data_IF_145801907638
#
_entry.id   IF_145801907638
#
_cell.length_a   1.000
_cell.length_b   1.000
_cell.length_c   1.000
_cell.angle_alpha   90.00
_cell.angle_beta   90.00
_cell.angle_gamma   90.00
#
_symmetry.space_group_name_H-M   'P 1'
#
loop_
_entity.id
_entity.type
_entity.pdbx_description
1 polymer ?
#
# COMPACT_ATOMS: atom_id res chain seq x y z
N UNK A 1 -7.75 -22.60 -10.61
CA UNK A 1 -7.89 -22.78 -12.09
C UNK A 1 -6.48 -23.01 -12.64
N UNK A 2 -6.42 -23.47 -13.85
CA UNK A 2 -5.32 -23.53 -14.32
C UNK A 2 -4.49 -22.90 -14.70
N UNK A 3 -4.86 -20.98 -14.75
CA UNK A 3 -4.13 -19.63 -15.16
C UNK A 3 -4.26 -18.69 -13.66
N UNK A 4 -4.51 -19.39 -12.66
CA UNK A 4 -3.60 -19.04 -11.33
C UNK A 4 -2.90 -18.09 -11.27
N UNK A 5 -3.07 -16.75 -10.82
CA UNK A 5 -1.45 -16.20 -10.52
C UNK A 5 -0.70 -17.19 -9.43
N UNK A 6 0.54 -17.62 -10.00
CA UNK A 6 1.88 -18.34 -9.39
C UNK A 6 1.68 -18.10 -8.04
N UNK A 7 2.03 -17.13 -7.48
CA UNK A 7 2.41 -15.67 -6.34
C UNK A 7 1.15 -15.95 -5.67
N UNK A 8 -0.02 -16.04 -5.93
CA UNK A 8 -1.14 -15.91 -5.00
C UNK A 8 -0.91 -15.92 -3.26
N UNK A 9 0.17 -16.99 -3.44
CA UNK A 9 -0.16 -17.79 -1.54
C UNK A 9 1.20 -16.82 -0.88
N UNK A 10 2.08 -16.59 -2.04
CA UNK A 10 3.27 -16.01 -1.25
C UNK A 10 3.14 -14.22 -1.20
N UNK A 11 1.98 -13.57 -2.35
CA UNK A 11 1.57 -12.56 -2.47
C UNK A 11 1.04 -11.96 -0.92
N UNK A 12 -0.30 -13.01 -1.11
CA UNK A 12 -1.37 -13.25 0.23
C UNK A 12 -0.25 -12.59 1.61
N UNK A 13 0.64 -13.65 1.93
CA UNK A 13 1.75 -14.11 2.88
C UNK A 13 2.54 -12.97 3.39
N UNK A 14 3.10 -12.40 1.73
CA UNK A 14 3.93 -11.23 2.36
C UNK A 14 3.06 -9.68 2.34
N UNK A 15 2.03 -9.81 1.81
CA UNK A 15 0.95 -8.35 2.02
C UNK A 15 0.51 -8.53 3.75
N UNK A 16 0.03 -9.55 3.85
CA UNK A 16 -0.04 -9.72 5.55
C UNK A 16 0.93 -9.74 6.34
N UNK A 17 2.32 -10.03 6.16
CA UNK A 17 3.60 -9.88 7.38
C UNK A 17 3.87 -8.53 7.06
N UNK A 18 4.24 -8.00 5.76
CA UNK A 18 4.65 -6.80 5.61
C UNK A 18 3.56 -5.66 6.43
N UNK A 19 2.45 -5.61 5.50
CA UNK A 19 1.05 -5.02 6.30
C UNK A 19 0.99 -4.88 7.91
N UNK A 20 0.91 -5.96 8.48
CA UNK A 20 0.56 -6.02 10.05
C UNK A 20 1.96 -5.85 10.60
N UNK A 21 3.24 -5.97 10.34
CA UNK A 21 4.20 -5.69 10.65
C UNK A 21 4.69 -4.18 10.94
N UNK A 22 4.06 -3.22 9.65
CA UNK A 22 4.33 -1.58 9.38
C UNK A 22 2.90 -1.55 10.29
N UNK A 23 1.91 -1.40 10.41
CA UNK A 23 0.50 -1.22 11.27
C UNK A 23 1.02 -1.35 12.67
N UNK A 24 1.46 -2.17 13.01
CA UNK A 24 1.94 -2.65 14.47
C UNK A 24 3.15 -1.90 14.94
N UNK A 25 4.01 -1.58 14.02
CA UNK A 25 5.24 -0.57 14.47
C UNK A 25 5.11 0.55 13.96
N UNK A 26 3.96 1.73 13.16
CA UNK A 26 4.33 2.63 12.49
C UNK A 26 2.97 3.49 12.73
N UNK A 27 2.75 4.55 12.75
CA UNK A 27 1.45 4.98 12.94
C UNK A 27 1.58 5.84 11.57
N UNK A 28 0.83 5.77 10.34
CA UNK A 28 0.60 6.54 9.11
C UNK A 28 0.01 8.11 9.07
N UNK A 29 0.25 9.00 8.60
CA UNK A 29 0.40 10.35 8.83
C UNK A 29 -0.02 10.97 7.35
N UNK A 30 -0.71 11.87 7.20
CA UNK A 30 -0.53 12.93 5.67
C UNK A 30 0.47 13.76 6.39
N UNK A 31 1.23 14.58 5.55
CA UNK A 31 1.76 15.73 5.72
C UNK A 31 1.03 17.11 6.18
N UNK A 32 1.48 18.03 7.15
CA UNK A 32 0.83 19.20 7.13
C UNK A 32 0.24 19.82 5.96
N UNK A 33 -1.29 20.54 5.53
CA UNK A 33 -2.03 20.43 4.50
C UNK A 33 -2.14 19.64 3.23
N UNK A 34 -1.59 18.40 3.48
CA UNK A 34 -1.74 17.33 2.31
C UNK A 34 -2.77 16.54 2.88
N UNK A 35 -4.14 16.36 2.05
CA UNK A 35 -5.04 15.18 2.13
C UNK A 35 -4.40 13.77 1.11
N UNK A 36 -4.28 12.92 1.57
CA UNK A 36 -4.19 11.58 1.50
C UNK A 36 -5.44 11.28 0.18
N UNK A 37 -5.09 11.06 -0.93
CA UNK A 37 -6.01 10.39 -2.04
C UNK A 37 -5.14 8.95 -2.35
N UNK A 38 -6.66 8.52 -2.81
CA UNK A 38 -6.60 7.36 -3.47
C UNK A 38 -7.10 6.95 -4.88
N UNK A 39 -7.22 8.58 -5.61
CA UNK A 39 -7.26 8.92 -7.05
C UNK A 39 -6.21 8.15 -7.68
N UNK A 40 -6.76 7.82 -8.85
CA UNK A 40 -5.95 6.84 -10.05
C UNK A 40 -5.21 7.87 -10.61
N UNK A 41 -3.95 7.80 -10.77
CA UNK A 41 -3.23 8.11 -11.64
C UNK A 41 -3.98 7.71 -13.49
N UNK A 42 -4.83 8.74 -14.52
CA UNK A 42 -5.16 8.07 -15.60
C UNK A 42 -4.21 7.42 -16.85
N UNK A 43 -3.17 7.46 -16.25
CA UNK A 43 -2.04 7.08 -17.41
C UNK A 43 -1.69 5.94 -17.20
N UNK A 44 -2.02 5.68 -15.51
CA UNK A 44 -1.41 3.84 -15.75
C UNK A 44 -2.64 3.37 -16.23
N UNK A 45 -2.09 2.19 -17.08
CA UNK A 45 -3.18 1.51 -18.16
C UNK A 45 -3.22 -0.11 -17.58
N UNK A 46 -2.32 -0.99 -17.35
CA UNK A 46 -2.08 -2.05 -16.92
C UNK A 46 -2.30 -2.25 -15.05
N UNK A 47 -2.02 -1.62 -14.40
CA UNK A 47 -2.43 -1.77 -12.36
C UNK A 47 -3.03 -0.96 -12.50
N UNK A 48 -3.62 -0.61 -11.12
CA UNK A 48 -4.68 0.43 -10.39
C UNK A 48 -3.45 1.15 -9.24
N UNK A 49 -2.64 2.14 -9.62
CA UNK A 49 -2.32 2.56 -8.65
C UNK A 49 -3.08 4.48 -8.24
N UNK A 50 -2.61 4.79 -7.33
CA UNK A 50 -2.86 6.24 -6.85
C UNK A 50 -1.95 6.99 -7.57
N UNK A 51 -2.26 8.34 -7.91
CA UNK A 51 -1.51 9.18 -8.03
C UNK A 51 0.09 9.46 -7.26
N UNK A 52 1.02 9.72 -7.44
CA UNK A 52 1.81 10.07 -6.20
C UNK A 52 1.64 10.58 -5.44
N UNK A 53 2.10 10.13 -3.74
CA UNK A 53 1.86 10.85 -2.51
C UNK A 53 3.05 10.93 -1.73
N UNK A 54 2.52 11.35 -0.63
CA UNK A 54 3.76 11.37 0.32
C UNK A 54 3.16 10.88 1.89
N UNK A 55 3.76 10.00 2.86
CA UNK A 55 3.24 9.77 4.07
C UNK A 55 4.24 9.84 5.49
N UNK A 56 3.72 10.24 6.15
CA UNK A 56 5.24 10.35 7.36
C UNK A 56 5.10 8.98 7.88
N UNK A 57 5.59 8.46 8.41
CA UNK A 57 5.75 7.03 9.22
C UNK A 57 6.43 7.49 10.51
N UNK A 58 5.75 7.15 11.59
CA UNK A 58 5.87 7.75 13.25
C UNK A 58 5.91 5.83 13.81
N UNK A 59 7.37 5.55 14.45
CA UNK A 59 7.21 4.91 14.99
C UNK A 59 6.06 4.75 16.64
N UNK A 60 5.34 3.85 16.40
CA UNK A 60 4.30 3.26 17.61
C UNK A 60 5.07 2.98 19.07
N UNK A 61 4.86 4.07 19.92
CA UNK A 61 5.38 3.69 21.14
C UNK A 61 5.02 2.62 21.90
#
# INVERSE_FOLDING_TARGET
GRRVCPGENLARQTMFLFGSALLQTFVFEAPEGEVLSTQRDPAERMIIIPKPFRVIMRQRS
#
